data_IF_254697002738
#
_entry.id   IF_254697002738
#
_cell.length_a   1.000
_cell.length_b   1.000
_cell.length_c   1.000
_cell.angle_alpha   90.00
_cell.angle_beta   90.00
_cell.angle_gamma   90.00
#
_symmetry.space_group_name_H-M   'P 1'
#
loop_
_entity.id
_entity.type
_entity.pdbx_description
1 polymer ?
#
# COMPACT_ATOMS: atom_id res chain seq x y z
N UNK A 1 -10.36 -3.92 -8.24
CA UNK A 1 -10.61 -2.45 -8.99
C UNK A 1 -9.92 -1.48 -8.23
N UNK A 2 -10.39 -1.32 -6.73
CA UNK A 2 -10.04 0.02 -5.52
C UNK A 2 -8.73 -0.20 -5.30
N UNK A 3 -8.09 -1.45 -5.09
CA UNK A 3 -6.34 -1.43 -4.74
C UNK A 3 -5.89 -0.85 -5.97
N UNK A 4 -5.86 -1.73 -7.38
CA UNK A 4 -5.03 -0.76 -8.20
C UNK A 4 -5.47 0.32 -8.91
N UNK A 5 -6.53 1.13 -8.23
CA UNK A 5 -6.72 2.94 -8.03
C UNK A 5 -5.80 3.69 -7.64
N UNK A 6 -5.82 2.87 -6.12
CA UNK A 6 -4.84 3.08 -5.00
C UNK A 6 -3.78 3.29 -5.57
N UNK A 7 -3.18 2.21 -5.87
CA UNK A 7 -1.50 2.61 -6.56
C UNK A 7 -1.25 3.61 -7.53
N UNK A 8 -2.07 3.67 -8.24
CA UNK A 8 -2.54 4.49 -9.90
C UNK A 8 -2.37 6.12 -8.85
N UNK A 9 -3.42 5.95 -7.78
CA UNK A 9 -3.07 7.33 -7.17
C UNK A 9 -1.83 7.96 -6.32
N UNK A 10 -1.27 6.89 -5.61
CA UNK A 10 0.34 6.79 -5.43
C UNK A 10 1.29 7.09 -6.78
N UNK A 11 0.84 7.23 -8.06
CA UNK A 11 1.83 7.50 -8.87
C UNK A 11 1.69 8.70 -9.63
N UNK A 12 0.06 8.93 -9.37
CA UNK A 12 -0.19 10.60 -10.28
C UNK A 12 0.79 11.36 -8.68
N UNK A 13 -0.19 11.29 -7.29
CA UNK A 13 0.32 12.34 -6.66
C UNK A 13 2.09 11.94 -6.30
N UNK A 14 2.63 11.20 -6.74
CA UNK A 14 4.39 11.55 -6.81
C UNK A 14 5.16 11.79 -7.96
N UNK A 15 4.25 12.37 -8.88
CA UNK A 15 4.80 13.03 -10.43
C UNK A 15 5.26 11.51 -11.19
N UNK A 16 5.52 10.42 -10.94
CA UNK A 16 5.83 9.28 -11.48
C UNK A 16 4.75 8.13 -12.62
N UNK A 17 4.21 8.79 -12.93
CA UNK A 17 3.57 7.86 -14.07
C UNK A 17 4.10 6.40 -14.38
N UNK A 18 5.00 6.35 -15.08
CA UNK A 18 5.66 4.99 -15.28
C UNK A 18 5.71 4.25 -14.11
N UNK A 19 5.17 3.56 -13.33
CA UNK A 19 5.45 2.86 -11.94
C UNK A 19 7.03 1.85 -11.74
N UNK A 20 7.85 2.95 -11.44
CA UNK A 20 8.93 2.88 -10.13
C UNK A 20 8.19 3.43 -9.25
N UNK A 21 8.83 2.78 -8.54
CA UNK A 21 8.58 2.18 -7.11
C UNK A 21 9.55 2.79 -6.50
N UNK A 22 8.98 4.18 -6.58
CA UNK A 22 10.76 4.99 -5.89
C UNK A 22 10.55 5.43 -4.48
N UNK A 23 8.90 5.70 -3.30
CA UNK A 23 8.46 5.73 -2.06
C UNK A 23 8.27 4.47 -1.05
N UNK A 24 8.30 5.06 -0.10
CA UNK A 24 7.97 3.68 0.75
C UNK A 24 6.33 2.96 0.78
N UNK A 25 5.48 4.40 0.04
CA UNK A 25 4.25 4.04 0.31
C UNK A 25 3.75 2.87 -1.24
N UNK A 26 4.36 4.12 -2.08
CA UNK A 26 4.53 2.58 -3.59
C UNK A 26 5.27 1.34 -3.48
N UNK A 27 6.03 1.41 -2.84
CA UNK A 27 6.47 -0.16 -2.68
C UNK A 27 5.43 -1.01 -1.92
N UNK A 28 5.00 -0.21 -0.43
CA UNK A 28 4.12 -1.11 0.37
C UNK A 28 2.65 -1.44 -0.34
N UNK A 29 2.48 -0.72 -1.14
CA UNK A 29 0.61 -0.54 -1.78
C UNK A 29 0.95 -1.50 -3.18
N UNK A 30 2.51 -1.66 -3.61
CA UNK A 30 2.36 -2.36 -4.68
C UNK A 30 2.65 -4.11 -4.03
N UNK A 31 2.97 -3.95 -2.75
CA UNK A 31 3.25 -5.18 -2.48
C UNK A 31 1.88 -5.96 -1.87
N UNK A 32 1.35 -5.10 -1.09
CA UNK A 32 -0.57 -5.52 -0.87
C UNK A 32 -1.28 -5.57 -2.27
N UNK A 33 -1.58 -4.94 -3.42
CA UNK A 33 -1.77 -5.29 -4.85
C UNK A 33 -1.43 -6.60 -5.03
N UNK A 34 0.01 -6.82 -5.50
CA UNK A 34 0.46 -7.92 -5.58
C UNK A 34 -0.36 -9.42 -4.92
N UNK A 35 -0.18 -9.51 -3.49
CA UNK A 35 -0.67 -10.35 -2.34
C UNK A 35 -2.00 -10.15 -3.09
N UNK A 36 -3.09 -9.45 -3.30
CA UNK A 36 -4.27 -9.51 -3.47
C UNK A 36 -4.58 -10.09 -4.67
N UNK A 37 -3.90 -9.92 -5.74
CA UNK A 37 -3.92 -10.65 -7.11
C UNK A 37 -3.19 -12.00 -7.10
N UNK A 38 -2.59 -12.25 -6.28
CA UNK A 38 -2.21 -14.20 -6.29
C UNK A 38 -3.06 -15.00 -5.08
N UNK A 39 -3.96 -14.09 -4.72
CA UNK A 39 -4.78 -15.11 -3.72
C UNK A 39 -5.45 -16.32 -4.40
N UNK A 40 -5.60 -17.37 -3.80
CA UNK A 40 -6.04 -18.82 -3.61
C UNK A 40 -7.43 -18.76 -2.86
N UNK A 41 -8.71 -18.70 -2.98
CA UNK A 41 -10.15 -18.63 -2.08
C UNK A 41 -9.67 -19.56 -1.15
N UNK A 42 -9.36 -21.02 -1.46
CA UNK A 42 -8.59 -21.98 -1.19
C UNK A 42 -7.74 -22.19 -0.16
N UNK A 43 -6.92 -21.36 -0.13
CA UNK A 43 -5.46 -20.97 0.67
C UNK A 43 -6.26 -19.99 1.83
N UNK A 44 -7.17 -19.31 1.80
CA UNK A 44 -7.90 -18.01 2.71
C UNK A 44 -8.57 -18.76 3.32
N UNK A 45 -9.26 -19.97 3.03
CA UNK A 45 -10.53 -20.81 4.04
C UNK A 45 -9.18 -21.61 4.86
N UNK A 46 -8.28 -22.13 4.05
CA UNK A 46 -7.60 -23.14 4.91
C UNK A 46 -6.42 -22.21 6.02
N UNK A 47 -5.90 -21.14 5.51
CA UNK A 47 -5.75 -20.24 6.73
C UNK A 47 -6.68 -19.50 8.08
N UNK A 48 -7.99 -19.38 7.80
CA UNK A 48 -9.09 -18.56 8.19
C UNK A 48 -9.42 -17.70 7.74
N UNK A 49 -10.24 -17.45 7.69
CA UNK A 49 -11.04 -16.32 7.09
C UNK A 49 -10.99 -15.12 7.96
N UNK A 50 -11.09 -14.74 8.92
CA UNK A 50 -11.37 -13.82 9.66
C UNK A 50 -9.52 -13.75 10.39
N UNK A 51 -8.50 -14.60 10.43
CA UNK A 51 -7.50 -14.71 10.37
C UNK A 51 -6.84 -14.15 9.47
N UNK A 52 -7.21 -14.02 7.85
CA UNK A 52 -6.86 -13.26 6.71
C UNK A 52 -7.30 -11.99 6.99
N UNK A 53 -8.81 -12.01 6.97
CA UNK A 53 -8.62 -10.19 7.42
C UNK A 53 -8.39 -9.28 8.25
N UNK A 54 -8.08 -10.18 9.37
CA UNK A 54 -7.03 -9.53 10.58
C UNK A 54 -5.31 -8.68 9.98
N UNK A 55 -4.99 -10.06 9.28
CA UNK A 55 -3.48 -9.69 8.74
C UNK A 55 -3.46 -9.06 7.32
N UNK A 56 -4.82 -8.89 6.73
CA UNK A 56 -5.49 -8.32 5.61
C UNK A 56 -4.95 -6.45 6.49
N UNK A 57 -6.11 -6.08 7.33
CA UNK A 57 -5.99 -4.66 7.75
C UNK A 57 -4.87 -4.42 8.14
N UNK A 58 -3.79 -5.16 9.14
CA UNK A 58 -2.74 -4.84 9.18
C UNK A 58 -1.39 -4.17 8.31
N UNK A 59 -1.89 -4.79 7.70
CA UNK A 59 -0.98 -4.74 5.99
C UNK A 59 -1.00 -3.24 5.67
N UNK A 60 -2.99 -3.11 5.43
CA UNK A 60 -3.95 -2.05 4.81
C UNK A 60 -3.70 -0.45 6.05
N UNK A 61 -2.99 -0.60 6.89
CA UNK A 61 -3.24 0.42 8.31
C UNK A 61 -1.83 0.64 7.94
N UNK A 62 -0.52 -0.67 7.83
CA UNK A 62 0.83 -0.18 7.49
C UNK A 62 1.00 0.78 5.97
N UNK A 63 0.23 0.51 4.94
CA UNK A 63 0.00 1.40 3.81
C UNK A 63 -0.30 2.36 4.18
N UNK A 64 -1.27 3.14 5.12
CA UNK A 64 -2.19 4.02 5.28
C UNK A 64 -0.51 5.09 5.53
N UNK A 65 -0.30 4.37 6.96
CA UNK A 65 1.02 5.24 7.85
C UNK A 65 2.05 5.32 6.70
N UNK A 66 2.08 4.62 5.96
CA UNK A 66 3.66 4.74 4.93
C UNK A 66 3.15 6.32 3.82
N UNK A 67 1.95 6.28 3.73
CA UNK A 67 0.94 7.04 2.89
C UNK A 67 1.44 8.71 3.60
N UNK A 68 0.86 8.55 4.71
CA UNK A 68 1.00 9.93 5.67
C UNK A 68 2.39 10.16 5.97
N UNK A 69 3.26 9.15 6.35
CA UNK A 69 4.88 10.00 6.21
C UNK A 69 5.58 10.14 4.54
N UNK A 70 5.20 9.71 3.83
CA UNK A 70 5.16 10.09 2.45
C UNK A 70 5.06 11.37 1.95
N UNK A 71 3.75 11.89 2.25
CA UNK A 71 2.85 12.72 1.44
C UNK A 71 2.13 14.00 2.43
N UNK A 72 2.31 13.22 4.04
CA UNK A 72 1.36 14.68 4.79
C UNK A 72 2.01 15.15 5.97
N UNK A 73 3.44 14.10 6.34
CA UNK A 73 4.79 14.34 7.57
C UNK A 73 5.07 15.94 7.02
N UNK A 74 4.49 16.50 8.09
CA UNK A 74 5.40 17.69 8.22
C UNK A 74 7.08 17.60 8.50
N UNK A 75 7.53 17.98 7.14
CA UNK A 75 9.67 17.90 7.20
C UNK A 75 9.74 19.18 8.28
N UNK A 76 10.77 19.18 9.15
CA UNK A 76 10.98 20.22 9.94
C UNK A 76 11.41 21.35 8.45
N UNK A 77 12.09 22.84 8.51
CA UNK A 77 12.55 23.91 8.00
C UNK A 77 13.86 23.31 8.48
N UNK A 78 14.45 22.90 7.41
CA UNK A 78 16.13 23.49 8.06
C UNK A 78 15.91 24.96 7.48
N UNK A 79 16.14 25.26 8.34
CA UNK A 79 17.23 27.13 8.36
C UNK A 79 18.72 26.83 7.65
N UNK A 80 18.94 27.09 6.69
CA UNK A 80 19.88 27.05 5.55
C UNK A 80 20.67 28.35 6.31
#
# INVERSE_FOLDING_TARGET
>A
YCIRQAEFSLYVISGSPAGGSGNAAERKMGKLRSELEFLDVKEIFAFGLHQYIDAFQVKNNEVAAEVFQTFLALKPVENR
#
